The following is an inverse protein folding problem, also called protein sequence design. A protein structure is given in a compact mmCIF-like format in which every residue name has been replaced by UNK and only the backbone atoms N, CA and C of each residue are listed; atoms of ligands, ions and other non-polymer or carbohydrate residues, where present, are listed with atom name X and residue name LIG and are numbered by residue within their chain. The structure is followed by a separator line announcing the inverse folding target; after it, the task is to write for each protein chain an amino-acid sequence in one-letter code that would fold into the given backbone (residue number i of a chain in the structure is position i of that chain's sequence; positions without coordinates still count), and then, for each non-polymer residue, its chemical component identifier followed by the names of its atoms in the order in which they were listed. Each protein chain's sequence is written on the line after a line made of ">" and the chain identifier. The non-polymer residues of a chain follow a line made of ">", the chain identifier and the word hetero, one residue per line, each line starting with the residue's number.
data_IF_264366584063
#
_entry.id   IF_264366584063
#
_cell.length_a   1.000
_cell.length_b   1.000
_cell.length_c   1.000
_cell.angle_alpha   90.00
_cell.angle_beta   90.00
_cell.angle_gamma   90.00
#
_symmetry.space_group_name_H-M   'P 1'
#
loop_
_entity.id
_entity.type
_entity.pdbx_description
1 polymer ?
#
# COMPACT_ATOMS: atom_id res chain seq x y z
N UNK A 1 -12.74 6.89 -11.10
CA UNK A 1 -12.69 7.28 -12.31
C UNK A 1 -10.99 6.67 -12.59
N UNK A 2 -10.88 5.53 -13.46
CA UNK A 2 -9.79 5.59 -14.12
C UNK A 2 -9.12 7.20 -15.35
N UNK A 3 -8.08 7.72 -14.46
CA UNK A 3 -7.43 8.98 -15.49
C UNK A 3 -7.37 8.80 -16.97
N UNK A 4 -7.71 9.82 -17.85
CA UNK A 4 -7.48 9.36 -19.44
C UNK A 4 -6.51 10.15 -19.90
N UNK A 5 -5.90 11.82 -19.09
CA UNK A 5 -5.16 12.60 -19.51
C UNK A 5 -3.73 12.02 -18.75
N UNK A 6 -2.60 12.65 -19.14
CA UNK A 6 -1.48 12.60 -17.95
C UNK A 6 -1.93 13.29 -16.72
N UNK A 7 -2.20 14.64 -16.95
CA UNK A 7 -2.49 15.64 -15.36
C UNK A 7 -3.48 14.83 -14.87
N UNK A 8 -4.49 14.26 -15.55
CA UNK A 8 -5.34 13.78 -14.29
C UNK A 8 -4.90 12.56 -13.59
N UNK A 9 -3.54 11.75 -14.38
CA UNK A 9 -2.89 10.69 -14.02
C UNK A 9 -2.24 11.58 -12.70
N UNK A 10 -1.42 12.42 -13.28
CA UNK A 10 -0.74 13.53 -11.61
C UNK A 10 -1.32 13.52 -11.00
N UNK A 11 -2.83 14.26 -11.28
CA UNK A 11 -3.28 14.70 -10.22
C UNK A 11 -3.94 13.62 -8.90
N UNK A 12 -4.18 12.14 -9.61
CA UNK A 12 -4.93 11.54 -9.19
C UNK A 12 -3.69 10.46 -8.33
N UNK A 13 -2.20 10.51 -8.74
CA UNK A 13 -1.20 9.49 -8.44
C UNK A 13 -0.78 10.66 -6.82
N UNK A 14 -0.96 11.91 -6.84
CA UNK A 14 -0.27 13.11 -6.07
C UNK A 14 -1.32 12.86 -4.62
N UNK A 15 -2.68 13.01 -5.20
CA UNK A 15 -3.61 13.04 -3.87
C UNK A 15 -4.02 11.14 -3.41
N UNK A 16 -3.61 10.13 -4.06
CA UNK A 16 -3.64 9.11 -3.50
C UNK A 16 -2.51 8.54 -2.33
N UNK A 17 -1.17 9.46 -2.81
CA UNK A 17 0.04 9.33 -2.14
C UNK A 17 -0.08 10.13 -1.04
N UNK A 18 -0.99 11.14 -1.03
CA UNK A 18 -1.45 11.86 0.19
C UNK A 18 -1.96 11.55 1.35
N UNK A 19 -2.95 11.02 0.91
CA UNK A 19 -4.16 10.02 1.44
C UNK A 19 -3.21 8.90 2.11
N UNK A 20 -2.35 8.51 1.78
CA UNK A 20 -1.48 7.42 1.92
C UNK A 20 -0.69 7.66 3.03
N UNK A 21 -0.47 8.80 3.32
CA UNK A 21 0.60 9.54 4.39
C UNK A 21 -0.14 9.78 5.20
N UNK A 22 -1.50 10.29 4.82
CA UNK A 22 -2.74 10.80 5.85
C UNK A 22 -3.16 9.66 6.95
N UNK A 23 -3.42 9.09 6.19
CA UNK A 23 -3.78 7.62 6.75
C UNK A 23 -2.56 7.16 7.73
N UNK A 24 -1.39 6.84 7.27
CA UNK A 24 -0.09 6.42 8.24
C UNK A 24 -0.01 7.36 9.17
N UNK A 25 0.33 8.72 8.89
CA UNK A 25 0.50 9.35 10.16
C UNK A 25 -0.49 9.76 11.12
N UNK A 26 -1.95 9.55 10.78
CA UNK A 26 -2.54 9.24 11.95
C UNK A 26 -2.66 8.00 12.52
N UNK A 27 -1.96 6.85 12.43
CA UNK A 27 -1.60 6.00 13.07
C UNK A 27 -0.82 5.92 14.49
N UNK A 28 -0.92 5.61 15.80
CA UNK A 28 -0.31 5.28 16.38
C UNK A 28 1.39 4.43 16.39
N UNK A 29 2.00 4.56 17.03
CA UNK A 29 3.16 4.40 16.94
C UNK A 29 3.33 2.66 16.88
N UNK A 30 2.62 2.23 17.40
CA UNK A 30 2.14 0.86 18.10
C UNK A 30 1.78 0.53 16.97
N UNK A 31 0.45 1.05 16.71
CA UNK A 31 -0.30 0.57 15.60
C UNK A 31 0.56 0.31 14.16
N UNK A 32 1.40 1.34 13.88
CA UNK A 32 2.65 1.10 12.79
C UNK A 32 3.23 -0.22 12.60
N UNK A 33 3.95 -0.49 14.32
CA UNK A 33 4.56 -1.46 14.47
C UNK A 33 3.93 -3.00 14.66
N UNK A 34 2.41 -3.10 14.33
CA UNK A 34 1.83 -4.20 14.72
C UNK A 34 2.17 -4.81 13.87
N UNK A 35 2.04 -6.22 13.60
CA UNK A 35 1.66 -7.12 12.81
C UNK A 35 0.23 -7.60 12.34
N UNK A 36 0.12 -7.51 11.15
CA UNK A 36 -0.79 -8.22 10.44
C UNK A 36 -1.44 -9.48 10.51
N UNK A 37 -2.86 -9.68 11.05
CA UNK A 37 -3.11 -10.92 11.20
C UNK A 37 -4.05 -11.04 10.66
N UNK A 38 -4.17 -11.88 9.02
CA UNK A 38 -5.48 -12.65 8.30
C UNK A 38 -5.70 -13.68 9.09
N UNK A 39 -7.14 -13.71 8.79
CA UNK A 39 -8.23 -15.32 9.34
C UNK A 39 -7.66 -15.77 8.13
N UNK A 40 -7.67 -17.87 7.96
CA UNK A 40 -7.31 -18.23 7.02
C UNK A 40 -8.99 -18.01 6.04
N UNK A 41 -10.03 -17.89 6.37
CA UNK A 41 -11.21 -17.49 5.64
C UNK A 41 -10.64 -16.20 4.71
N UNK A 42 -10.11 -15.54 5.07
CA UNK A 42 -9.68 -14.21 4.57
C UNK A 42 -8.73 -14.63 3.47
N UNK A 43 -7.43 -15.15 3.87
CA UNK A 43 -6.71 -15.92 3.39
C UNK A 43 -7.07 -16.97 2.35
N UNK A 44 -8.38 -17.43 2.46
CA UNK A 44 -8.72 -18.55 1.45
C UNK A 44 -9.46 -18.12 -0.08
N UNK A 45 -10.02 -16.57 0.46
CA UNK A 45 -10.80 -15.84 -0.86
C UNK A 45 -10.09 -14.54 -1.33
N UNK A 46 -8.55 -14.62 -0.84
CA UNK A 46 -7.85 -13.84 -1.07
C UNK A 46 -6.02 -14.32 -1.50
N UNK A 47 -5.99 -14.38 -2.94
CA UNK A 47 -4.91 -15.11 -3.48
C UNK A 47 -3.79 -14.11 -3.60
N UNK A 48 -3.92 -12.74 -3.52
CA UNK A 48 -2.72 -12.41 -4.11
C UNK A 48 -1.29 -12.36 -3.02
N UNK A 49 -0.22 -12.69 -3.64
CA UNK A 49 1.27 -13.25 -2.70
C UNK A 49 1.22 -12.34 -1.56
N UNK A 50 0.87 -10.86 -1.33
CA UNK A 50 1.01 -9.86 -0.59
C UNK A 50 0.52 -9.90 0.46
N UNK A 51 -0.66 -10.50 0.35
CA UNK A 51 -1.33 -10.85 1.50
C UNK A 51 -0.92 -12.09 2.68
N UNK A 52 0.14 -12.79 2.17
CA UNK A 52 0.77 -13.77 3.31
C UNK A 52 2.56 -13.36 3.51
N UNK A 53 2.90 -12.17 2.29
CA UNK A 53 4.10 -11.79 2.48
C UNK A 53 4.39 -10.74 3.30
N UNK A 54 3.36 -9.89 3.40
CA UNK A 54 3.98 -8.09 3.98
C UNK A 54 3.22 -8.25 5.11
N UNK A 55 3.84 -8.27 6.38
CA UNK A 55 3.51 -8.71 8.10
C UNK A 55 3.78 -7.41 8.63
N UNK A 56 3.94 -6.40 7.92
CA UNK A 56 3.36 -5.18 9.22
C UNK A 56 3.60 -3.74 7.64
N UNK A 57 3.30 -2.90 8.12
CA UNK A 57 3.20 -1.71 7.44
C UNK A 57 4.42 -1.39 6.79
N UNK A 58 5.89 -1.73 7.54
CA UNK A 58 7.07 -1.65 6.73
C UNK A 58 7.01 -2.46 5.34
N UNK A 59 6.63 -3.50 5.61
CA UNK A 59 6.96 -4.68 4.37
C UNK A 59 5.83 -4.00 3.40
N UNK A 60 5.02 -3.56 3.73
CA UNK A 60 3.79 -2.46 2.73
C UNK A 60 4.32 -2.14 2.09
N UNK A 61 5.14 -0.84 2.60
CA UNK A 61 5.98 0.58 2.15
C UNK A 61 7.34 0.00 1.52
N UNK A 62 8.29 -0.95 1.98
CA UNK A 62 9.31 -1.47 0.87
C UNK A 62 8.83 -2.30 -0.34
N UNK A 63 7.57 -2.72 -0.12
CA UNK A 63 6.86 -3.38 -1.19
C UNK A 63 6.59 -2.21 -2.47
N UNK A 64 5.81 -0.99 -1.94
CA UNK A 64 5.59 -0.16 -2.80
C UNK A 64 6.47 0.59 -3.12
N UNK A 65 7.86 0.79 -2.52
CA UNK A 65 9.07 1.28 -2.67
C UNK A 65 9.62 0.26 -4.23
N UNK A 66 10.14 -0.67 -4.18
CA UNK A 66 10.13 -1.66 -4.96
C UNK A 66 9.56 -1.39 -6.37
N UNK A 67 8.87 -1.24 -6.04
CA UNK A 67 7.30 -1.26 -7.25
C UNK A 67 7.46 -0.46 -8.14
N UNK A 68 7.80 0.96 -7.89
CA UNK A 68 8.22 2.20 -8.19
C UNK A 68 9.36 2.31 -8.97
N UNK A 69 10.45 1.59 -8.52
CA UNK A 69 11.83 1.49 -8.59
C UNK A 69 11.92 0.28 -9.79
N UNK A 70 11.28 0.50 -10.39
CA UNK A 70 10.83 -0.65 -11.54
C UNK A 70 10.62 -0.31 -12.90
N UNK A 71 10.13 1.02 -11.99
CA UNK A 71 9.42 1.94 -13.65
C UNK A 71 10.45 2.58 -13.95
N UNK A 72 11.53 3.11 -13.03
CA UNK A 72 12.25 3.72 -13.34
C UNK A 72 13.75 3.70 -13.52
N UNK A 73 14.07 2.34 -13.21
CA UNK A 73 14.99 1.39 -13.77
C UNK A 73 14.88 1.10 -14.84
#
# INVERSE_FOLDING_TARGET
>A
MRPKSKDELLEKANSQFDDLWKLINGMSEEDRKQSFQFSEEFLAKKKEAHWRRDKDLKDVLIHLYEWHQLLLR
#
